data_IF_951447164229
#
_entry.id   IF_951447164229
#
_cell.length_a   1.000
_cell.length_b   1.000
_cell.length_c   1.000
_cell.angle_alpha   90.00
_cell.angle_beta   90.00
_cell.angle_gamma   90.00
#
_symmetry.space_group_name_H-M   'P 1'
#
loop_
_entity.id
_entity.type
_entity.pdbx_description
1 polymer ?
#
# COMPACT_ATOMS: atom_id res chain seq x y z
N UNK A 1 58.25 -46.42 -47.89
CA UNK A 1 57.77 -44.86 -48.18
C UNK A 1 58.43 -44.45 -46.61
N UNK A 2 59.72 -43.86 -46.18
CA UNK A 2 60.06 -42.99 -44.81
C UNK A 2 59.38 -41.56 -45.33
N UNK A 3 58.39 -41.48 -43.94
CA UNK A 3 58.71 -39.97 -43.70
C UNK A 3 59.62 -40.20 -42.32
N UNK A 4 60.02 -38.68 -43.01
CA UNK A 4 61.13 -37.96 -42.06
C UNK A 4 60.24 -36.58 -41.10
N UNK A 5 60.49 -37.43 -39.67
CA UNK A 5 60.19 -36.87 -38.18
C UNK A 5 60.85 -34.91 -37.99
N UNK A 6 60.44 -34.28 -38.26
CA UNK A 6 61.06 -32.76 -38.12
C UNK A 6 60.71 -32.69 -36.44
N UNK A 7 61.87 -32.97 -35.65
CA UNK A 7 61.32 -32.40 -33.88
C UNK A 7 61.84 -30.64 -33.92
N UNK A 8 60.46 -30.57 -33.92
CA UNK A 8 60.71 -29.14 -33.27
C UNK A 8 60.46 -28.73 -31.51
N UNK A 9 61.80 -28.47 -31.62
CA UNK A 9 62.05 -27.70 -29.72
C UNK A 9 61.01 -26.96 -29.76
N UNK A 10 59.97 -26.95 -29.68
CA UNK A 10 59.02 -25.85 -28.31
C UNK A 10 59.65 -25.71 -26.92
N UNK A 11 60.00 -23.98 -27.32
CA UNK A 11 60.49 -23.56 -26.03
C UNK A 11 59.89 -23.14 -25.07
N UNK A 12 59.95 -24.07 -23.72
CA UNK A 12 59.40 -24.12 -22.45
C UNK A 12 59.03 -22.65 -21.78
N UNK A 13 60.00 -21.66 -22.47
CA UNK A 13 59.77 -20.52 -22.26
C UNK A 13 58.55 -19.39 -22.54
N UNK A 14 58.13 -19.77 -23.67
CA UNK A 14 56.65 -19.38 -24.28
C UNK A 14 55.56 -19.48 -23.66
N UNK A 15 55.46 -20.21 -23.03
CA UNK A 15 54.30 -21.45 -22.27
C UNK A 15 53.94 -20.21 -21.29
N UNK A 16 54.82 -19.99 -20.27
CA UNK A 16 54.81 -19.04 -19.09
C UNK A 16 53.95 -18.12 -19.23
N UNK A 17 54.52 -17.26 -19.94
CA UNK A 17 53.61 -15.74 -20.93
C UNK A 17 52.31 -16.14 -21.16
N UNK A 18 51.87 -17.20 -22.02
CA UNK A 18 50.52 -17.77 -22.26
C UNK A 18 49.15 -17.85 -21.29
N UNK A 19 50.28 -18.92 -20.40
CA UNK A 19 49.84 -19.17 -19.25
C UNK A 19 49.27 -17.74 -18.42
N UNK A 20 49.95 -16.70 -18.03
CA UNK A 20 49.64 -15.87 -17.30
C UNK A 20 48.72 -14.39 -17.73
N UNK A 21 49.00 -14.33 -18.83
CA UNK A 21 47.77 -13.70 -20.36
C UNK A 21 46.45 -14.64 -19.50
N UNK A 22 46.17 -15.68 -19.59
CA UNK A 22 45.04 -16.78 -19.39
C UNK A 22 44.45 -16.58 -17.95
N UNK A 23 45.56 -16.15 -16.96
CA UNK A 23 45.22 -16.34 -15.56
C UNK A 23 44.49 -14.64 -15.34
N UNK A 24 44.81 -14.08 -15.78
CA UNK A 24 44.42 -12.43 -15.70
C UNK A 24 43.59 -12.09 -16.31
N UNK A 25 43.13 -12.97 -17.32
CA UNK A 25 41.76 -12.73 -18.28
C UNK A 25 40.68 -13.26 -17.41
N UNK A 26 40.77 -14.92 -16.74
CA UNK A 26 40.08 -15.33 -15.62
C UNK A 26 40.04 -14.73 -15.09
N UNK A 27 40.52 -13.66 -13.81
CA UNK A 27 40.60 -13.17 -13.24
C UNK A 27 39.98 -11.63 -12.63
N UNK A 28 39.76 -11.01 -14.29
CA UNK A 28 38.92 -9.85 -14.29
C UNK A 28 37.55 -10.39 -14.77
N UNK A 29 36.82 -11.55 -15.28
CA UNK A 29 35.60 -12.11 -15.36
C UNK A 29 34.85 -12.51 -14.05
N UNK A 30 35.58 -12.60 -13.12
CA UNK A 30 34.36 -13.01 -12.06
C UNK A 30 34.67 -11.97 -10.95
N UNK A 31 34.42 -10.54 -11.76
CA UNK A 31 34.17 -9.24 -11.06
C UNK A 31 32.99 -8.56 -11.75
N UNK A 32 32.33 -9.48 -12.36
CA UNK A 32 31.03 -8.79 -13.48
C UNK A 32 29.83 -9.40 -13.31
N UNK A 33 29.45 -10.27 -12.29
CA UNK A 33 28.23 -11.15 -12.64
C UNK A 33 27.62 -11.25 -11.08
N UNK A 34 28.21 -10.06 -10.44
CA UNK A 34 26.89 -9.65 -9.12
C UNK A 34 26.50 -8.90 -10.16
N UNK A 35 25.90 -9.20 -10.86
CA UNK A 35 24.31 -8.04 -11.83
C UNK A 35 23.85 -7.47 -10.30
N UNK A 36 23.97 -6.05 -9.97
CA UNK A 36 23.23 -5.33 -9.16
C UNK A 36 21.93 -5.74 -8.97
N UNK A 37 21.48 -6.89 -8.00
CA UNK A 37 20.67 -6.76 -7.95
C UNK A 37 19.64 -5.76 -7.78
N UNK A 38 18.29 -4.99 -8.40
CA UNK A 38 17.66 -3.74 -8.00
C UNK A 38 17.19 -4.03 -6.90
N UNK A 39 17.12 -2.50 -6.63
CA UNK A 39 15.63 -2.54 -5.63
C UNK A 39 14.41 -2.88 -5.82
N UNK A 40 14.15 -3.58 -7.22
CA UNK A 40 12.86 -3.75 -7.66
C UNK A 40 12.48 -5.28 -7.58
N UNK A 41 14.37 -5.80 -7.74
CA UNK A 41 14.38 -7.65 -7.20
C UNK A 41 14.28 -7.84 -6.13
N UNK A 42 15.17 -6.73 -5.09
CA UNK A 42 15.32 -7.01 -4.11
C UNK A 42 15.64 -6.03 -3.22
N UNK A 43 14.16 -5.87 -2.41
CA UNK A 43 14.02 -4.44 -1.74
C UNK A 43 14.48 -4.42 -0.69
N UNK A 44 15.33 -5.74 0.03
CA UNK A 44 15.92 -6.03 1.78
C UNK A 44 17.26 -5.39 1.67
N UNK A 45 17.86 -4.54 0.28
CA UNK A 45 19.10 -4.36 1.04
C UNK A 45 19.51 -3.13 1.12
N UNK A 46 20.54 -2.96 2.17
CA UNK A 46 20.86 -1.28 2.62
C UNK A 46 20.82 0.05 1.94
N UNK A 47 21.10 -0.46 0.47
CA UNK A 47 20.71 0.19 -0.49
C UNK A 47 19.50 1.14 -1.12
N UNK A 48 18.67 0.15 -0.44
CA UNK A 48 17.23 0.35 -0.90
C UNK A 48 16.56 1.54 -0.05
N UNK A 49 16.96 1.85 0.75
CA UNK A 49 16.44 2.64 1.92
C UNK A 49 15.50 3.74 1.25
N UNK A 50 16.30 4.09 0.34
CA UNK A 50 15.68 5.87 -0.60
C UNK A 50 15.07 5.49 -1.54
N UNK A 51 13.73 5.36 -1.99
CA UNK A 51 12.94 4.76 -2.76
C UNK A 51 13.68 6.10 -3.94
N UNK A 52 13.87 7.32 -3.29
CA UNK A 52 13.77 8.30 -4.76
C UNK A 52 14.86 7.98 -5.62
N UNK A 53 15.54 7.18 -5.39
CA UNK A 53 17.24 7.00 -6.43
C UNK A 53 16.72 5.94 -7.48
N UNK A 54 15.38 5.23 -7.72
CA UNK A 54 14.85 4.34 -8.61
C UNK A 54 13.22 4.44 -8.25
N UNK A 55 12.57 4.93 -7.45
CA UNK A 55 10.87 5.14 -7.16
C UNK A 55 10.47 6.55 -7.08
N UNK A 56 11.12 7.00 -7.78
CA UNK A 56 11.02 8.73 -7.14
C UNK A 56 9.49 9.07 -7.29
N UNK A 57 9.55 10.58 -6.61
CA UNK A 57 8.19 10.56 -6.29
C UNK A 57 7.34 11.13 -7.88
N UNK A 58 8.13 11.40 -8.67
CA UNK A 58 7.48 11.37 -10.43
C UNK A 58 6.61 10.27 -10.31
N UNK A 59 7.85 9.54 -10.96
CA UNK A 59 6.92 8.01 -10.78
C UNK A 59 6.02 7.34 -10.08
N UNK A 60 5.70 7.37 -8.90
CA UNK A 60 5.12 7.10 -8.13
C UNK A 60 3.11 8.29 -8.43
N UNK A 61 3.84 9.33 -8.90
CA UNK A 61 2.78 10.48 -8.86
C UNK A 61 2.15 9.88 -10.23
N UNK A 62 2.81 9.52 -11.12
CA UNK A 62 2.59 8.94 -12.95
C UNK A 62 1.88 7.16 -12.43
N UNK A 63 2.45 6.67 -11.49
CA UNK A 63 1.70 5.45 -11.44
C UNK A 63 -0.07 5.45 -10.22
N UNK A 64 0.06 6.73 -10.18
CA UNK A 64 -1.44 7.16 -9.25
C UNK A 64 -2.12 7.62 -10.73
N UNK A 65 -1.44 8.70 -11.36
CA UNK A 65 -2.13 8.89 -12.50
C UNK A 65 -3.12 7.58 -13.45
N UNK A 66 -2.22 7.14 -13.88
CA UNK A 66 -2.73 5.46 -14.44
C UNK A 66 -3.48 5.23 -13.97
N UNK A 67 -3.73 4.62 -12.56
CA UNK A 67 -4.80 4.30 -11.85
C UNK A 67 -5.86 5.00 -11.84
N UNK A 68 -5.70 6.44 -11.25
CA UNK A 68 -7.37 7.14 -10.92
C UNK A 68 -7.53 7.45 -12.76
N UNK A 69 -6.84 7.18 -13.56
CA UNK A 69 -7.50 7.60 -15.05
C UNK A 69 -8.12 6.08 -15.48
N UNK A 70 -7.63 5.03 -14.80
CA UNK A 70 -8.26 3.86 -15.49
C UNK A 70 -9.64 3.76 -14.39
N UNK A 71 -9.88 4.06 -13.41
CA UNK A 71 -10.73 3.66 -12.07
C UNK A 71 -10.21 4.78 -11.07
N UNK A 72 -11.30 6.29 -11.75
CA UNK A 72 -11.17 7.39 -11.26
C UNK A 72 -11.69 7.41 -9.63
N UNK A 73 -13.35 6.24 -9.76
CA UNK A 73 -13.73 6.65 -8.53
C UNK A 73 -13.21 5.68 -7.35
N UNK A 74 -12.14 5.17 -7.24
CA UNK A 74 -11.54 4.63 -6.19
C UNK A 74 -11.69 5.37 -4.98
N UNK A 75 -11.93 4.59 -4.10
CA UNK A 75 -11.41 5.32 -2.61
C UNK A 75 -10.30 6.32 -2.73
N UNK A 76 -9.15 5.63 -2.92
CA UNK A 76 -7.85 6.57 -2.67
C UNK A 76 -8.05 7.13 -4.07
N UNK A 77 -8.41 7.23 -5.21
CA UNK A 77 -8.66 7.98 -6.35
C UNK A 77 -9.48 9.24 -5.98
N UNK A 78 -10.46 9.12 -5.10
CA UNK A 78 -11.38 10.08 -4.05
C UNK A 78 -10.13 11.35 -3.37
N UNK A 79 -10.10 10.73 -2.58
CA UNK A 79 -8.64 11.79 -1.77
C UNK A 79 -7.96 12.18 -2.63
N UNK A 80 -7.03 11.73 -3.67
CA UNK A 80 -6.12 12.35 -4.42
C UNK A 80 -6.95 13.87 -5.31
N UNK A 81 -7.97 13.06 -5.69
CA UNK A 81 -8.72 14.10 -6.57
C UNK A 81 -9.02 15.39 -5.23
N UNK A 82 -9.69 15.33 -4.16
CA UNK A 82 -9.53 16.37 -3.38
C UNK A 82 -8.31 17.14 -2.82
N UNK A 83 -7.28 16.05 -2.47
CA UNK A 83 -6.13 16.55 -2.60
C UNK A 83 -5.40 17.74 -3.76
N UNK A 84 -5.80 17.28 -5.23
CA UNK A 84 -5.33 18.04 -6.28
C UNK A 84 -6.67 19.45 -6.04
N UNK A 85 -7.32 19.59 -5.49
CA UNK A 85 -8.34 20.55 -5.86
C UNK A 85 -8.31 21.79 -4.56
N UNK A 86 -7.91 23.07 -4.98
CA UNK A 86 -7.59 23.85 -4.05
C UNK A 86 -8.96 24.49 -2.95
N UNK A 87 -9.87 24.16 -3.14
CA UNK A 87 -10.88 23.86 -2.63
C UNK A 87 -11.08 22.87 -1.20
N UNK A 88 -10.38 21.55 -1.51
CA UNK A 88 -10.16 21.03 -0.40
C UNK A 88 -8.83 20.79 0.28
N UNK A 89 -9.02 21.85 1.22
CA UNK A 89 -8.11 22.15 2.10
C UNK A 89 -8.23 21.16 3.23
N UNK A 90 -9.46 20.14 3.64
CA UNK A 90 -9.88 19.79 4.46
C UNK A 90 -9.60 17.77 5.15
N UNK A 91 -8.06 17.95 3.88
CA UNK A 91 -7.16 16.56 4.03
C UNK A 91 -5.89 16.84 4.03
N UNK A 92 -5.74 16.25 5.58
CA UNK A 92 -4.40 16.65 6.12
C UNK A 92 -3.00 16.30 5.15
N UNK A 93 -2.18 17.27 5.08
CA UNK A 93 -0.96 17.07 4.12
C UNK A 93 -0.87 15.51 3.95
N UNK A 94 -0.48 14.82 4.87
CA UNK A 94 0.05 13.92 5.14
C UNK A 94 -0.18 12.54 4.51
N UNK A 95 -1.82 12.65 4.05
CA UNK A 95 -2.64 11.76 3.15
C UNK A 95 -2.80 12.32 1.52
N UNK A 96 -2.35 13.31 1.06
CA UNK A 96 -1.96 14.02 -0.28
C UNK A 96 -0.40 13.75 -0.22
N UNK A 97 0.30 13.06 -0.20
CA UNK A 97 1.33 12.45 -0.26
C UNK A 97 1.19 11.52 -1.23
N UNK A 98 2.26 11.39 -2.28
CA UNK A 98 1.88 10.58 -3.27
C UNK A 98 1.89 8.60 -2.52
N UNK A 99 3.11 8.98 -1.52
CA UNK A 99 2.89 7.54 -1.01
C UNK A 99 2.26 6.71 -0.24
N UNK A 100 1.60 7.91 0.48
CA UNK A 100 -0.03 7.19 1.30
C UNK A 100 -0.78 7.23 0.16
N UNK A 101 -1.15 7.66 -0.96
CA UNK A 101 -1.60 7.22 -1.99
C UNK A 101 -1.46 6.09 -2.36
N UNK A 102 -1.03 5.67 -3.25
CA UNK A 102 -0.44 4.75 -3.93
C UNK A 102 -0.43 3.37 -2.45
N UNK A 103 -0.20 3.46 -1.67
CA UNK A 103 -0.38 2.70 -0.69
C UNK A 103 -2.08 2.70 -0.45
N UNK A 104 -2.51 3.97 -0.03
CA UNK A 104 -4.27 3.33 -0.32
C UNK A 104 -4.76 2.75 -1.06
N UNK A 105 -3.69 2.54 -2.23
CA UNK A 105 -4.59 1.95 -3.33
C UNK A 105 -4.26 0.46 -3.65
N UNK A 106 -3.05 0.38 -3.85
CA UNK A 106 -2.20 -1.04 -4.37
C UNK A 106 -1.76 -1.83 -3.11
N UNK A 107 -1.49 -1.64 -1.61
CA UNK A 107 -1.81 -2.54 -0.68
C UNK A 107 -2.91 -3.28 -0.51
N UNK A 108 -2.42 -4.40 -0.44
CA UNK A 108 -3.35 -5.52 0.24
C UNK A 108 -3.59 -5.52 1.73
N UNK A 109 -3.16 -4.97 2.11
CA UNK A 109 -3.48 -4.99 4.03
C UNK A 109 -4.54 -3.28 3.87
N UNK A 110 -4.15 -2.62 3.60
CA UNK A 110 -4.80 -1.33 3.49
C UNK A 110 -6.01 -0.87 2.43
N UNK A 111 -5.25 -1.37 0.98
CA UNK A 111 -5.75 -1.04 0.05
C UNK A 111 -7.00 -1.56 -0.76
N UNK A 112 -7.02 -1.48 -2.20
CA UNK A 112 -8.23 -1.77 -3.06
C UNK A 112 -7.81 -3.06 -3.48
N UNK A 113 -6.56 -3.94 -2.74
CA UNK A 113 -6.30 -5.54 -3.28
C UNK A 113 -6.07 -5.20 -5.37
N UNK A 114 -5.71 -4.41 -5.51
CA UNK A 114 -5.23 -4.11 -7.15
C UNK A 114 -4.18 -4.76 -7.90
N UNK A 115 -4.15 -6.11 -7.21
CA UNK A 115 -2.65 -6.99 -7.41
C UNK A 115 -3.02 -7.39 -8.71
N UNK A 116 -1.56 -6.94 -9.74
CA UNK A 116 -1.39 -7.10 -11.01
C UNK A 116 -2.10 -5.67 -11.96
N UNK A 117 -2.87 -4.63 -11.35
CA UNK A 117 -2.61 -3.71 -11.80
C UNK A 117 -1.06 -2.76 -12.01
N UNK A 118 -1.50 -2.58 -13.67
CA UNK A 118 -0.09 -2.13 -14.10
C UNK A 118 0.64 -0.81 -13.06
N UNK A 119 0.00 0.06 -13.13
CA UNK A 119 0.44 1.22 -11.84
C UNK A 119 0.64 1.01 -10.13
N UNK A 120 0.06 -0.43 -9.85
CA UNK A 120 0.56 -0.94 -8.66
C UNK A 120 1.55 -1.72 -8.72
N UNK A 121 2.69 -1.96 -10.21
CA UNK A 121 3.27 -3.32 -10.11
C UNK A 121 4.61 -3.17 -9.29
N UNK A 122 5.08 -1.45 -9.56
CA UNK A 122 6.35 -1.02 -9.25
C UNK A 122 6.13 -1.18 -7.73
N UNK A 123 4.90 -0.48 -7.12
CA UNK A 123 4.68 -0.56 -5.78
C UNK A 123 4.81 -2.02 -4.74
N UNK A 124 4.13 -3.27 -5.55
CA UNK A 124 4.18 -4.30 -5.18
C UNK A 124 5.18 -5.10 -4.71
N UNK A 125 6.21 -4.64 -5.84
CA UNK A 125 8.07 -5.05 -5.67
C UNK A 125 8.46 -4.96 -4.65
N UNK A 126 8.11 -3.82 -3.96
CA UNK A 126 8.63 -2.93 -3.20
C UNK A 126 8.10 -2.89 -1.19
N UNK A 127 6.72 -2.61 -1.74
CA UNK A 127 5.75 -2.31 -0.01
C UNK A 127 4.67 -3.34 -0.31
N UNK A 128 4.93 -4.41 -1.19
CA UNK A 128 3.91 -6.11 -0.98
C UNK A 128 3.84 -6.66 0.53
N UNK A 129 3.08 -7.14 1.05
CA UNK A 129 2.44 -7.53 2.02
C UNK A 129 3.57 -8.92 2.22
N UNK A 130 4.01 -9.47 1.35
CA UNK A 130 5.42 -10.54 1.62
C UNK A 130 6.24 -10.43 1.08
N UNK A 131 6.77 -9.01 0.99
CA UNK A 131 8.34 -8.60 0.37
C UNK A 131 8.67 -8.01 2.01
N UNK A 132 9.90 -8.51 2.12
CA UNK A 132 11.10 -8.29 2.97
C UNK A 132 11.41 -6.46 2.70
N UNK A 133 11.13 -5.66 2.81
CA UNK A 133 11.69 -4.24 2.64
C UNK A 133 12.26 -3.50 3.05
N UNK A 134 13.72 -2.76 2.98
CA UNK A 134 14.42 -1.60 3.67
C UNK A 134 13.89 -0.53 3.09
N UNK A 135 12.79 -0.40 1.87
CA UNK A 135 12.27 0.95 1.76
C UNK A 135 12.08 1.62 2.76
N UNK A 136 12.59 2.89 2.83
CA UNK A 136 11.65 3.82 3.91
C UNK A 136 10.11 4.29 3.63
N UNK A 137 10.28 4.84 2.88
CA UNK A 137 8.78 5.02 1.96
C UNK A 137 7.42 4.01 2.28
N UNK A 138 8.00 2.89 2.60
CA UNK A 138 7.03 1.79 2.63
C UNK A 138 6.36 1.53 4.39
N UNK A 139 7.11 1.92 4.91
CA UNK A 139 6.67 2.18 6.51
C UNK A 139 6.90 3.44 7.11
N UNK A 140 7.45 3.96 6.50
CA UNK A 140 7.62 5.91 7.26
C UNK A 140 5.91 6.40 7.55
N UNK A 141 6.08 7.14 8.88
CA UNK A 141 4.81 7.36 9.40
C UNK A 141 4.63 8.81 8.23
N UNK A 142 5.01 9.56 7.68
CA UNK A 142 4.80 10.88 6.24
C UNK A 142 4.22 9.93 5.02
N UNK A 143 4.23 8.49 4.93
CA UNK A 143 3.39 7.88 4.15
C UNK A 143 2.56 6.58 4.63
N UNK A 144 2.21 7.09 5.68
CA UNK A 144 0.85 6.12 6.41
C UNK A 144 -0.25 6.42 5.40
N UNK A 145 -1.03 4.91 5.35
CA UNK A 145 -2.06 5.00 4.48
C UNK A 145 -3.34 5.70 5.51
N UNK A 146 -4.59 5.70 4.77
CA UNK A 146 -5.63 6.45 5.53
C UNK A 146 -5.89 5.15 6.68
N UNK A 147 -6.25 5.56 7.75
CA UNK A 147 -6.49 4.13 8.59
C UNK A 147 -7.58 3.39 8.27
N UNK A 148 -7.83 2.74 8.23
CA UNK A 148 -9.64 1.82 7.39
C UNK A 148 -10.25 2.42 6.15
N UNK A 149 -9.54 3.18 5.00
CA UNK A 149 -10.33 3.41 4.45
C UNK A 149 -11.11 2.51 3.53
N UNK A 150 -12.57 2.45 3.72
CA UNK A 150 -13.19 1.76 2.78
C UNK A 150 -12.78 1.79 1.41
N UNK A 151 -12.64 0.34 1.21
CA UNK A 151 -12.84 -0.04 -0.40
C UNK A 151 -13.61 0.25 -1.27
N UNK A 152 -13.51 0.48 -2.81
CA UNK A 152 -14.01 0.99 -3.84
C UNK A 152 -15.32 0.24 -3.61
N UNK A 153 -15.72 -1.53 -3.37
CA UNK A 153 -16.82 -2.59 -3.65
C UNK A 153 -17.51 -1.96 -2.37
N UNK A 154 -16.79 -1.59 -1.05
CA UNK A 154 -17.45 -1.30 0.38
C UNK A 154 -18.56 -0.24 -0.04
N UNK A 155 -17.52 0.86 -0.25
CA UNK A 155 -18.40 2.50 -0.87
C UNK A 155 -19.65 2.45 -1.89
N UNK A 156 -19.27 1.42 -2.57
CA UNK A 156 -20.03 1.15 -4.14
C UNK A 156 -21.31 0.64 -3.29
N UNK A 157 -21.02 -0.48 -2.40
CA UNK A 157 -22.81 -1.01 -2.10
C UNK A 157 -23.19 -0.67 -1.05
N UNK A 158 -22.39 0.25 0.20
CA UNK A 158 -22.90 1.17 1.14
C UNK A 158 -23.55 2.54 0.61
N UNK A 159 -22.93 2.82 -0.90
CA UNK A 159 -23.61 4.43 -1.19
C UNK A 159 -24.89 3.94 -1.88
N UNK A 160 -24.92 2.63 -2.49
CA UNK A 160 -26.02 2.34 -3.28
C UNK A 160 -27.24 2.06 -2.53
N UNK A 161 -27.12 2.08 -1.15
CA UNK A 161 -27.91 0.93 -0.03
C UNK A 161 -28.71 2.71 0.44
N UNK A 162 -27.54 3.81 1.04
CA UNK A 162 -27.76 4.64 1.27
C UNK A 162 -28.50 5.35 0.16
N UNK A 163 -28.12 5.55 -1.00
CA UNK A 163 -28.80 5.99 -2.06
C UNK A 163 -30.07 5.31 -2.68
N UNK A 164 -30.26 4.20 -1.94
CA UNK A 164 -31.81 3.61 -2.71
C UNK A 164 -32.63 4.70 -3.63
N UNK A 165 -33.84 3.86 -3.49
CA UNK A 165 -35.18 4.19 -3.80
C UNK A 165 -35.42 5.68 -3.56
N UNK A 166 -34.91 6.14 -2.35
CA UNK A 166 -35.72 7.19 -1.95
C UNK A 166 -34.20 8.39 -1.35
N UNK A 167 -33.58 9.41 -2.08
CA UNK A 167 -32.61 9.78 -1.56
C UNK A 167 -32.91 10.92 -1.22
N UNK A 168 -32.12 11.21 -0.02
CA UNK A 168 -32.45 12.38 1.38
C UNK A 168 -32.67 13.35 0.39
N UNK A 169 -34.27 14.19 0.80
CA UNK A 169 -34.27 15.64 -0.03
C UNK A 169 -33.12 16.71 0.12
N UNK A 170 -32.68 17.40 -1.50
CA UNK A 170 -32.31 18.13 -1.24
C UNK A 170 -30.39 17.65 -1.02
N UNK A 171 -30.24 16.40 -1.36
CA UNK A 171 -28.74 15.88 -1.35
C UNK A 171 -28.29 15.93 -2.47
N UNK A 172 -27.14 16.48 -2.43
CA UNK A 172 -26.13 16.95 -3.80
C UNK A 172 -25.26 15.84 -4.11
N UNK A 173 -25.23 14.71 -3.28
CA UNK A 173 -24.32 13.51 -2.88
C UNK A 173 -25.52 11.97 -3.67
N UNK A 174 -25.88 12.06 -3.72
CA UNK A 174 -27.44 10.60 -3.78
C UNK A 174 -27.52 11.36 -5.48
N UNK A 175 -27.59 10.78 -6.34
CA UNK A 175 -28.70 11.18 -7.58
C UNK A 175 -29.83 10.06 -7.71
N UNK A 176 -30.36 10.43 -8.15
CA UNK A 176 -31.90 9.09 -7.95
C UNK A 176 -31.41 8.46 -8.58
N UNK A 177 -30.29 8.11 -9.92
CA UNK A 177 -29.98 6.42 -9.81
C UNK A 177 -29.18 5.74 -9.33
N UNK A 178 -29.52 4.87 -9.01
CA UNK A 178 -29.09 3.58 -8.26
C UNK A 178 -27.96 3.50 -8.25
N UNK A 179 -26.97 3.51 -6.98
CA UNK A 179 -25.22 3.20 -7.76
C UNK A 179 -24.95 1.58 -7.70
N UNK A 180 -26.10 0.83 -9.04
CA UNK A 180 -25.49 -0.51 -8.74
C UNK A 180 -23.87 -0.63 -9.68
N UNK A 181 -23.67 -1.89 -9.37
CA UNK A 181 -22.39 -2.42 -9.57
C UNK A 181 -22.77 -2.26 -11.38
N UNK A 182 -23.55 -2.40 -12.20
CA UNK A 182 -24.01 -2.17 -13.19
C UNK A 182 -23.93 -0.54 -13.74
N UNK A 183 -23.92 0.40 -12.62
CA UNK A 183 -24.57 1.80 -13.14
C UNK A 183 -22.93 2.20 -12.21
N UNK A 184 -22.39 1.74 -11.84
CA UNK A 184 -20.80 2.14 -11.19
C UNK A 184 -20.66 3.07 -12.29
N UNK A 185 -20.31 3.48 -13.34
CA UNK A 185 -19.61 4.63 -14.26
C UNK A 185 -20.85 5.71 -13.92
N UNK A 186 -21.86 5.76 -13.61
CA UNK A 186 -23.07 6.50 -13.73
C UNK A 186 -23.01 6.79 -12.09
N UNK A 187 -22.23 6.03 -11.01
CA UNK A 187 -22.67 6.32 -9.84
C UNK A 187 -21.16 7.23 -9.65
N UNK A 188 -21.11 8.77 -9.22
CA UNK A 188 -20.94 10.12 -9.06
C UNK A 188 -19.70 9.30 -7.88
N UNK A 189 -18.68 9.11 -7.97
CA UNK A 189 -17.71 8.89 -6.80
C UNK A 189 -18.44 8.25 -5.76
N UNK A 190 -18.61 6.67 -5.33
CA UNK A 190 -19.06 5.96 -4.11
C UNK A 190 -19.13 6.37 -3.02
N UNK A 191 -17.06 6.73 -3.08
CA UNK A 191 -16.78 6.59 -1.65
C UNK A 191 -16.68 8.71 -1.01
N UNK A 192 -17.11 9.56 -1.97
CA UNK A 192 -17.98 10.47 -1.43
C UNK A 192 -19.32 10.54 -1.52
N UNK A 193 -19.68 9.54 -2.11
CA UNK A 193 -21.41 9.59 -1.87
C UNK A 193 -21.64 9.51 -0.60
N UNK A 194 -21.11 7.81 0.09
CA UNK A 194 -20.61 7.86 1.00
C UNK A 194 -20.24 8.18 2.11
N UNK A 195 -19.47 9.02 2.42
CA UNK A 195 -18.96 9.77 3.08
C UNK A 195 -20.15 11.00 3.45
N UNK A 196 -21.30 11.84 2.11
CA UNK A 196 -21.70 12.97 2.35
C UNK A 196 -23.26 11.67 3.14
N UNK A 197 -23.27 11.00 3.20
CA UNK A 197 -24.50 10.01 3.94
C UNK A 197 -24.08 9.60 5.18
N UNK A 198 -23.07 9.61 5.44
CA UNK A 198 -22.56 9.05 7.12
C UNK A 198 -22.15 10.15 7.84
N UNK A 199 -21.99 11.56 7.08
CA UNK A 199 -22.55 13.24 7.87
C UNK A 199 -23.16 13.66 7.89
N UNK A 200 -24.49 13.11 7.30
CA UNK A 200 -25.65 13.47 7.30
C UNK A 200 -26.07 12.87 8.52
N UNK A 201 -26.18 11.57 8.63
CA UNK A 201 -26.38 10.90 9.57
C UNK A 201 -25.28 9.21 9.61
N UNK A 202 -24.68 9.61 10.98
CA UNK A 202 -23.56 8.26 11.58
C UNK A 202 -23.69 7.43 12.05
N UNK A 203 -25.32 7.23 12.38
CA UNK A 203 -25.86 6.32 12.91
C UNK A 203 -26.25 5.43 11.86
N UNK A 204 -26.06 5.33 10.93
CA UNK A 204 -26.20 4.41 9.43
C UNK A 204 -25.89 3.22 10.08
N UNK A 205 -25.75 1.96 9.87
CA UNK A 205 -25.34 0.88 9.63
C UNK A 205 -24.59 0.53 8.55
N UNK A 206 -24.78 1.59 7.47
CA UNK A 206 -23.93 1.24 6.49
C UNK A 206 -22.70 2.57 6.40
N UNK A 207 -22.30 2.90 7.84
CA UNK A 207 -21.38 3.69 7.95
C UNK A 207 -20.13 2.95 8.54
N UNK A 208 -21.23 1.90 9.49
CA UNK A 208 -20.13 1.03 10.35
C UNK A 208 -19.75 0.35 9.13
N UNK A 209 -20.08 -0.66 8.52
CA UNK A 209 -20.36 -1.99 7.93
C UNK A 209 -19.35 -1.72 6.67
N UNK A 210 -19.35 -0.24 6.47
CA UNK A 210 -18.06 0.25 5.25
C UNK A 210 -17.36 0.22 5.50
N UNK A 211 -16.78 0.38 6.49
CA UNK A 211 -15.25 0.90 7.84
C UNK A 211 -15.47 2.72 7.64
N UNK A 212 -16.00 3.24 7.52
CA UNK A 212 -16.45 4.56 7.08
C UNK A 212 -16.19 5.14 9.00
N UNK A 213 -16.92 4.45 9.90
CA UNK A 213 -16.81 5.05 10.83
C UNK A 213 -15.66 4.69 11.73
N UNK A 214 -15.08 4.03 11.54
CA UNK A 214 -13.42 3.03 12.19
C UNK A 214 -12.62 4.16 11.68
N UNK A 215 -12.58 4.59 9.64
CA UNK A 215 -11.69 5.24 9.46
C UNK A 215 -11.64 6.77 9.86
N UNK A 216 -13.12 7.18 9.92
CA UNK A 216 -13.25 8.56 10.55
C UNK A 216 -13.10 8.71 12.29
N UNK A 217 -12.64 7.80 12.87
CA UNK A 217 -12.50 7.65 14.66
C UNK A 217 -10.77 7.60 14.61
N UNK A 218 -10.44 6.38 13.70
CA UNK A 218 -8.82 6.31 13.25
C UNK A 218 -7.65 7.85 12.91
N UNK A 219 -9.20 8.75 12.40
CA UNK A 219 -8.09 9.34 11.59
C UNK A 219 -7.85 10.92 12.42
N UNK A 220 -8.70 10.81 13.50
CA UNK A 220 -8.32 12.22 14.32
C UNK A 220 -8.68 12.97 14.03
N UNK A 221 -9.87 13.59 12.49
CA UNK A 221 -10.10 15.04 12.22
C UNK A 221 -9.16 15.21 11.51
N UNK A 222 -7.98 14.31 11.04
CA UNK A 222 -7.33 14.77 9.63
C UNK A 222 -8.15 14.73 8.25
N UNK A 223 -9.29 14.03 8.10
CA UNK A 223 -10.24 13.92 6.75
C UNK A 223 -11.38 14.54 7.13
N UNK A 224 -11.69 16.01 7.41
CA UNK A 224 -12.69 16.58 7.47
C UNK A 224 -13.44 16.71 6.71
N UNK A 225 -13.40 16.82 5.37
CA UNK A 225 -13.96 16.43 3.70
C UNK A 225 -14.89 14.97 3.76
N UNK A 226 -14.39 14.24 4.67
CA UNK A 226 -15.41 13.13 4.23
C UNK A 226 -15.58 12.51 5.65
N UNK A 227 -15.31 13.09 6.86
CA UNK A 227 -15.63 12.82 8.09
C UNK A 227 -16.57 14.23 8.85
N UNK A 228 -16.77 15.49 8.18
CA UNK A 228 -17.27 16.34 9.13
C UNK A 228 -16.44 16.68 10.20
N UNK A 229 -16.54 18.05 10.50
CA UNK A 229 -16.16 18.89 11.22
C UNK A 229 -16.71 18.28 12.98
N UNK A 230 -18.13 17.96 12.81
CA UNK A 230 -18.71 17.46 13.65
C UNK A 230 -18.39 15.87 14.09
N UNK A 231 -18.46 15.03 13.49
CA UNK A 231 -17.32 13.53 13.96
C UNK A 231 -16.56 13.82 14.46
N UNK A 232 -15.44 15.08 14.92
CA UNK A 232 -14.21 14.66 15.58
C UNK A 232 -14.97 15.00 17.02
N UNK A 233 -15.43 16.29 17.10
CA UNK A 233 -15.79 17.02 18.34
C UNK A 233 -16.59 16.27 18.94
N UNK A 234 -17.72 14.69 18.60
CA UNK A 234 -18.12 13.88 18.82
C UNK A 234 -17.30 12.91 19.92
N UNK A 235 -16.13 12.53 19.36
CA UNK A 235 -15.31 11.83 19.91
C UNK A 235 -14.73 12.25 21.13
N UNK A 236 -14.35 13.70 20.97
CA UNK A 236 -13.48 14.22 22.06
C UNK A 236 -14.97 14.09 23.47
N UNK A 237 -16.18 14.39 23.37
CA UNK A 237 -17.09 14.75 24.54
C UNK A 237 -17.25 13.38 25.25
N UNK A 238 -17.08 12.75 24.21
CA UNK A 238 -17.55 11.05 24.74
C UNK A 238 -15.81 10.32 25.93
N UNK A 239 -14.97 10.97 25.68
CA UNK A 239 -13.68 10.59 26.28
C UNK A 239 -13.84 10.71 27.84
N UNK A 240 -14.59 11.87 28.34
CA UNK A 240 -14.66 12.02 29.77
C UNK A 240 -14.92 10.79 30.95
N UNK A 241 -14.95 9.37 29.96
CA UNK A 241 -15.60 7.77 30.72
C UNK A 241 -13.93 7.36 30.89
N UNK A 242 -13.52 7.13 32.38
CA UNK A 242 -12.41 6.50 32.91
C UNK A 242 -11.76 5.83 31.50
N UNK A 243 -10.28 6.05 31.60
CA UNK A 243 -9.74 5.17 31.32
C UNK A 243 -9.15 4.62 32.62
N UNK A 244 -9.90 3.13 31.97
CA UNK A 244 -9.34 1.95 32.85
C UNK A 244 -7.81 2.07 31.52
N UNK A 245 -6.59 2.07 31.63
CA UNK A 245 -5.86 1.39 31.78
C UNK A 245 -5.92 0.20 31.98
N UNK A 246 -5.69 -1.16 31.06
CA UNK A 246 -6.01 -2.34 31.47
C UNK A 246 -4.39 -2.58 30.48
N UNK A 247 -3.77 -1.91 32.01
CA UNK A 247 -2.04 -2.11 32.49
C UNK A 247 -2.57 -4.02 32.72
N UNK A 248 -2.12 -4.01 31.35
CA UNK A 248 -1.39 -6.27 31.23
C UNK A 248 -0.33 -6.24 32.18
N UNK A 249 -0.71 -6.55 33.51
CA UNK A 249 0.67 -6.55 34.44
C UNK A 249 1.32 -7.77 33.59
N UNK A 250 2.24 -8.13 33.74
CA UNK A 250 3.43 -9.39 33.12
C UNK A 250 2.88 -10.34 34.04
N UNK A 251 2.88 -9.73 35.26
CA UNK A 251 2.73 -11.15 36.39
C UNK A 251 1.90 -12.06 35.98
N UNK A 252 0.90 -12.21 34.61
CA UNK A 252 -0.38 -13.27 34.77
C UNK A 252 -0.28 -14.15 33.09
N UNK A 253 1.31 -14.28 32.83
CA UNK A 253 1.81 -14.99 31.99
C UNK A 253 2.45 -16.30 32.25
N UNK A 254 2.67 -16.77 33.49
CA UNK A 254 3.34 -17.78 34.13
C UNK A 254 2.23 -18.71 34.57
N UNK A 255 1.36 -19.21 34.38
CA UNK A 255 -0.05 -20.14 34.38
C UNK A 255 -0.64 -20.64 33.35
N UNK A 256 -0.60 -20.56 32.11
CA UNK A 256 -0.61 -21.36 31.10
C UNK A 256 0.32 -21.95 30.26
N UNK A 257 1.36 -22.64 30.82
CA UNK A 257 2.09 -23.29 29.87
C UNK A 257 2.58 -24.76 30.81
N UNK A 258 1.17 -25.23 31.68
CA UNK A 258 1.49 -26.69 32.28
C UNK A 258 0.49 -27.57 31.70
N UNK A 259 -0.46 -26.88 31.05
CA UNK A 259 -1.63 -27.52 30.89
C UNK A 259 -1.48 -28.23 28.78
N UNK A 260 0.03 -28.40 28.11
CA UNK A 260 -0.12 -28.26 26.79
C UNK A 260 0.95 -29.64 26.43
N UNK A 261 1.42 -30.36 27.50
CA UNK A 261 2.45 -31.52 27.33
C UNK A 261 1.87 -33.06 27.56
N UNK A 262 0.45 -33.17 28.11
CA UNK A 262 -0.27 -34.19 27.95
C UNK A 262 -1.01 -35.10 26.98
N UNK A 263 -0.96 -34.04 25.69
CA UNK A 263 -2.08 -35.33 24.65
C UNK A 263 -1.43 -35.63 23.41
N UNK A 264 0.45 -35.57 23.74
CA UNK A 264 1.02 -36.34 22.75
C UNK A 264 2.19 -37.72 23.37
N UNK A 265 1.71 -38.28 23.88
CA UNK A 265 2.18 -39.45 24.89
C UNK A 265 0.79 -41.21 24.77
N UNK A 266 -0.28 -40.41 23.71
CA UNK A 266 -1.46 -41.73 23.62
C UNK A 266 -1.62 -41.73 22.19
N UNK A 267 -0.44 -41.53 20.68
CA UNK A 267 -0.46 -41.44 19.45
C UNK A 267 1.02 -42.13 19.07
#
# INVERSE_FOLDING_TARGET
CCQKLEGRSISILEGIEMLRLSLLLLLSASAYAAGDATCLDNPNRDMCKDAEDFYPKTDVTTSLGMLCTAMPHMSGCSVKACCDDANCNDVAAKYCEPWSLIKNICSTQYGEMMTGMKGCSTYNKLCGKDVATMVAQCTEDKSAPIPSLPSTMKSLNNAATVCGANPPSGSTWCTASPCTTSDAPNCKDPFTTLSGACMADSKKSECAASGWTAMCTADGGNLKKFCGSEFTAKLDVGSGSTSLAHRASPASLLSLVATAFAVFAAF
#
